data_IF_237934634534
#
_entry.id   IF_237934634534
#
_cell.length_a   1.000
_cell.length_b   1.000
_cell.length_c   1.000
_cell.angle_alpha   90.00
_cell.angle_beta   90.00
_cell.angle_gamma   90.00
#
_symmetry.space_group_name_H-M   'P 1'
#
loop_
_entity.id
_entity.type
_entity.pdbx_description
1 polymer ?
#
# COMPACT_ATOMS: atom_id res chain seq x y z
N UNK A 1 16.61 -29.34 -8.94
CA UNK A 1 16.90 -28.39 -9.80
C UNK A 1 18.07 -27.28 -9.80
N UNK A 2 19.45 -27.87 -9.99
CA UNK A 2 20.74 -26.65 -9.47
C UNK A 2 21.31 -26.63 -10.59
N UNK A 3 21.34 -26.50 -11.80
CA UNK A 3 21.88 -26.38 -13.02
C UNK A 3 22.74 -24.97 -12.74
N UNK A 4 22.77 -24.17 -12.13
CA UNK A 4 23.33 -23.04 -12.41
C UNK A 4 23.84 -22.08 -11.12
N UNK A 5 25.09 -21.87 -10.74
CA UNK A 5 25.43 -21.52 -9.84
C UNK A 5 25.25 -19.76 -9.76
N UNK A 6 25.07 -19.58 -8.35
CA UNK A 6 24.48 -18.30 -7.75
C UNK A 6 25.22 -16.78 -8.01
N UNK A 7 26.57 -17.04 -8.59
CA UNK A 7 27.38 -16.47 -9.21
C UNK A 7 27.47 -16.21 -10.56
N UNK A 8 26.32 -16.29 -11.61
CA UNK A 8 25.80 -15.89 -12.67
C UNK A 8 24.76 -14.86 -12.20
N UNK A 9 24.09 -14.30 -11.65
CA UNK A 9 23.08 -13.81 -11.22
C UNK A 9 23.17 -12.42 -10.34
N UNK A 10 25.18 -12.22 -9.70
CA UNK A 10 25.07 -11.29 -9.11
C UNK A 10 24.71 -10.01 -9.59
N UNK A 11 25.57 -9.87 -10.89
CA UNK A 11 25.15 -8.49 -10.95
C UNK A 11 23.58 -8.07 -11.45
N UNK A 12 22.51 -8.62 -11.29
CA UNK A 12 21.13 -8.73 -11.67
C UNK A 12 20.76 -7.70 -11.00
N UNK A 13 20.43 -6.56 -10.56
CA UNK A 13 19.86 -5.64 -9.66
C UNK A 13 17.96 -5.29 -10.18
N UNK A 14 17.57 -6.10 -11.56
CA UNK A 14 16.29 -5.33 -11.66
C UNK A 14 15.62 -7.04 -11.96
N UNK A 15 14.74 -7.63 -11.84
CA UNK A 15 13.98 -8.99 -12.21
C UNK A 15 12.59 -8.47 -12.72
N UNK A 16 12.32 -8.79 -13.68
CA UNK A 16 10.87 -8.76 -14.18
C UNK A 16 10.46 -10.30 -14.79
N UNK A 17 9.09 -10.74 -14.06
CA UNK A 17 8.88 -12.34 -14.82
C UNK A 17 7.19 -11.49 -15.17
N UNK A 18 7.27 -12.10 -16.10
CA UNK A 18 5.91 -11.69 -17.25
C UNK A 18 5.16 -13.62 -16.90
N UNK A 19 3.64 -13.35 -16.96
CA UNK A 19 3.11 -14.96 -16.58
C UNK A 19 3.67 -15.52 -15.51
N UNK A 20 3.00 -16.92 -15.16
CA UNK A 20 3.09 -17.74 -14.26
C UNK A 20 3.36 -19.09 -14.93
N UNK A 21 4.16 -19.87 -13.98
CA UNK A 21 4.74 -21.54 -14.33
C UNK A 21 3.95 -21.96 -13.00
N UNK A 22 3.64 -23.67 -13.42
CA UNK A 22 2.96 -24.27 -12.59
C UNK A 22 3.66 -24.90 -11.32
N UNK A 23 4.46 -24.16 -11.46
CA UNK A 23 5.06 -24.70 -9.90
C UNK A 23 5.83 -23.15 -9.38
N UNK A 24 6.11 -23.19 -7.79
CA UNK A 24 6.48 -21.71 -7.55
C UNK A 24 8.39 -21.35 -8.09
N UNK A 25 8.45 -20.17 -8.38
CA UNK A 25 9.82 -19.65 -8.65
C UNK A 25 10.54 -19.00 -7.59
N UNK A 26 10.42 -18.95 -6.62
CA UNK A 26 10.90 -18.33 -5.04
C UNK A 26 12.07 -18.96 -4.93
N UNK A 27 12.28 -20.17 -4.87
CA UNK A 27 13.20 -20.49 -4.61
C UNK A 27 14.73 -20.13 -5.12
N UNK A 28 14.01 -20.34 -7.12
CA UNK A 28 15.31 -19.65 -7.43
C UNK A 28 15.37 -18.04 -7.92
N UNK A 29 14.50 -17.55 -7.43
CA UNK A 29 14.70 -15.80 -6.65
C UNK A 29 15.74 -15.82 -5.74
N UNK A 30 15.91 -16.56 -4.88
CA UNK A 30 17.09 -16.63 -3.82
C UNK A 30 18.36 -16.56 -4.13
N UNK A 31 18.65 -17.24 -5.74
CA UNK A 31 19.99 -16.93 -6.05
C UNK A 31 20.50 -15.85 -6.54
N UNK A 32 19.69 -14.64 -7.00
CA UNK A 32 19.58 -13.02 -6.98
C UNK A 32 20.17 -12.54 -5.86
N UNK A 33 21.62 -12.57 -5.74
CA UNK A 33 21.94 -11.56 -3.85
C UNK A 33 21.94 -10.65 -4.32
N UNK A 34 21.78 -9.86 -5.36
CA UNK A 34 21.54 -8.04 -5.24
C UNK A 34 20.42 -7.60 -6.28
N UNK A 35 19.34 -8.62 -6.07
CA UNK A 35 18.74 -8.08 -6.58
C UNK A 35 17.61 -6.88 -5.51
N UNK A 36 17.82 -5.50 -6.31
CA UNK A 36 17.29 -4.83 -5.55
C UNK A 36 15.61 -4.32 -5.74
N UNK A 37 15.47 -4.89 -7.18
CA UNK A 37 13.73 -4.31 -7.50
C UNK A 37 13.26 -5.80 -8.10
N UNK A 38 11.74 -6.32 -7.98
CA UNK A 38 11.14 -7.31 -8.16
C UNK A 38 9.89 -7.33 -8.59
N UNK A 39 9.60 -7.53 -10.28
CA UNK A 39 8.43 -6.92 -10.57
C UNK A 39 7.70 -8.41 -11.45
N UNK A 40 6.63 -8.40 -11.17
CA UNK A 40 5.41 -9.58 -11.10
C UNK A 40 4.45 -9.40 -12.17
N UNK A 41 4.72 -9.60 -13.18
CA UNK A 41 3.56 -9.25 -14.08
C UNK A 41 2.87 -10.17 -14.50
N UNK A 42 1.44 -9.84 -14.81
CA UNK A 42 0.13 -11.48 -14.71
C UNK A 42 0.62 -12.82 -14.36
N UNK A 43 1.12 -12.84 -12.61
CA UNK A 43 2.06 -13.49 -12.05
C UNK A 43 0.75 -13.93 -11.34
N UNK A 44 0.16 -15.43 -11.34
CA UNK A 44 -0.48 -16.73 -10.71
C UNK A 44 0.05 -17.01 -9.35
N UNK A 45 -0.06 -16.62 -8.20
CA UNK A 45 -0.23 -17.28 -7.24
C UNK A 45 -0.72 -17.85 -6.54
N UNK A 46 -1.89 -19.00 -7.12
CA UNK A 46 -2.22 -20.42 -6.98
C UNK A 46 -1.53 -21.26 -6.95
N UNK A 47 -0.29 -21.07 -7.44
CA UNK A 47 0.58 -22.62 -7.54
C UNK A 47 1.56 -22.24 -6.69
N UNK A 48 1.97 -21.37 -5.78
CA UNK A 48 2.78 -20.66 -5.36
C UNK A 48 2.48 -21.74 -3.36
N UNK A 49 4.11 -22.71 -3.03
CA UNK A 49 4.07 -23.40 -1.94
C UNK A 49 4.98 -22.43 -0.67
N UNK A 50 4.29 -22.85 0.34
CA UNK A 50 4.89 -22.05 1.70
C UNK A 50 6.51 -22.29 1.81
N UNK A 51 7.06 -21.46 1.27
CA UNK A 51 8.48 -21.79 1.37
C UNK A 51 8.76 -21.13 3.21
N UNK A 52 9.21 -22.40 3.67
CA UNK A 52 10.16 -22.21 5.08
C UNK A 52 11.23 -21.95 4.59
N UNK A 53 11.56 -20.49 4.77
CA UNK A 53 12.87 -19.97 4.07
C UNK A 53 13.59 -20.42 5.48
N UNK A 54 14.79 -20.63 5.58
CA UNK A 54 15.68 -21.05 6.06
C UNK A 54 16.06 -19.44 6.95
N UNK A 55 15.36 -19.62 8.40
CA UNK A 55 16.11 -18.66 9.28
C UNK A 55 17.25 -17.81 8.87
N UNK A 56 17.50 -16.42 8.61
CA UNK A 56 18.67 -15.94 8.60
C UNK A 56 19.06 -14.94 7.81
N UNK A 57 18.84 -15.33 6.25
CA UNK A 57 19.33 -14.37 5.02
C UNK A 57 17.91 -13.35 5.16
N UNK A 58 18.37 -12.17 5.13
CA UNK A 58 16.91 -11.01 4.65
C UNK A 58 17.55 -10.97 3.18
N UNK A 59 16.47 -10.87 2.49
CA UNK A 59 16.51 -10.70 0.98
C UNK A 59 16.67 -9.10 0.68
N UNK A 60 17.90 -9.46 -0.57
CA UNK A 60 18.30 -7.86 -0.85
C UNK A 60 17.13 -7.11 -2.07
N UNK A 61 16.17 -7.78 -1.68
CA UNK A 61 15.00 -7.08 -2.44
C UNK A 61 14.35 -6.12 -1.43
N UNK A 62 14.03 -4.93 -2.17
CA UNK A 62 14.23 -3.28 -1.54
C UNK A 62 12.38 -3.34 -2.19
N UNK A 63 12.34 -3.03 -3.59
CA UNK A 63 11.14 -2.62 -4.58
C UNK A 63 10.12 -3.84 -4.94
N UNK A 64 8.88 -4.13 -4.63
CA UNK A 64 8.09 -4.92 -5.13
C UNK A 64 7.32 -4.44 -6.06
N UNK A 65 6.87 -4.50 -7.38
CA UNK A 65 5.92 -4.41 -8.15
C UNK A 65 4.95 -5.56 -8.40
N UNK A 66 3.54 -5.65 -8.14
CA UNK A 66 2.60 -6.37 -8.61
C UNK A 66 2.16 -5.60 -9.50
N UNK A 67 1.80 -6.49 -10.60
CA UNK A 67 0.81 -5.46 -12.04
C UNK A 67 -0.11 -6.92 -12.65
N UNK A 68 -1.41 -6.63 -12.29
CA UNK A 68 -1.99 -7.78 -13.21
C UNK A 68 -2.05 -9.50 -12.19
N UNK A 69 -1.19 -9.07 -11.09
CA UNK A 69 -1.42 -10.20 -10.23
C UNK A 69 -2.50 -11.01 -9.64
N UNK A 70 -2.82 -12.10 -9.57
CA UNK A 70 -3.73 -12.90 -8.97
C UNK A 70 -3.64 -13.89 -8.12
N UNK A 71 -4.73 -14.26 -7.28
CA UNK A 71 -4.62 -15.01 -6.17
C UNK A 71 -4.05 -14.83 -5.15
N UNK A 72 -3.83 -13.36 -4.36
CA UNK A 72 -2.94 -12.93 -3.31
C UNK A 72 -2.93 -12.85 -2.22
N UNK A 73 -4.04 -13.68 -2.09
CA UNK A 73 -4.86 -13.47 -0.46
C UNK A 73 -3.91 -13.76 0.73
N UNK A 74 -3.04 -14.73 0.45
CA UNK A 74 -1.84 -15.21 1.10
C UNK A 74 -0.56 -14.69 0.97
N UNK A 75 -0.56 -13.84 0.17
CA UNK A 75 0.90 -13.27 0.26
C UNK A 75 1.46 -12.24 1.02
N UNK A 76 0.81 -11.76 2.13
CA UNK A 76 0.94 -10.81 3.09
C UNK A 76 0.81 -11.32 4.39
N UNK A 77 0.89 -12.85 4.23
CA UNK A 77 0.98 -13.64 5.79
C UNK A 77 2.17 -13.43 6.19
N UNK A 78 2.95 -13.92 7.07
CA UNK A 78 3.93 -15.06 7.60
C UNK A 78 3.64 -16.22 7.46
N UNK A 79 5.23 -16.51 6.80
CA UNK A 79 5.56 -17.79 6.52
C UNK A 79 4.57 -18.00 4.82
N UNK A 80 4.30 -17.11 4.21
CA UNK A 80 4.35 -16.61 2.92
C UNK A 80 5.62 -16.47 1.83
N UNK A 81 5.45 -16.60 0.54
CA UNK A 81 6.45 -16.81 0.04
C UNK A 81 7.54 -15.49 -0.18
N UNK A 82 7.00 -14.42 0.14
CA UNK A 82 7.06 -13.08 0.19
C UNK A 82 7.50 -12.74 1.58
N UNK A 83 7.45 -13.25 2.53
CA UNK A 83 7.64 -12.87 3.63
C UNK A 83 9.06 -12.29 4.52
N UNK A 84 9.98 -12.95 3.25
CA UNK A 84 11.66 -12.95 3.47
C UNK A 84 11.99 -11.42 2.51
N UNK A 85 10.99 -11.52 1.92
CA UNK A 85 11.05 -9.59 1.06
C UNK A 85 10.37 -9.03 1.88
N UNK A 86 9.02 -9.09 2.51
CA UNK A 86 7.97 -8.08 3.11
C UNK A 86 9.00 -7.57 4.08
N UNK A 87 10.03 -7.83 4.92
CA UNK A 87 10.71 -6.85 5.83
C UNK A 87 11.41 -6.10 5.42
N UNK A 88 11.99 -6.04 4.29
CA UNK A 88 12.66 -4.98 3.82
C UNK A 88 12.34 -4.10 2.84
N UNK A 89 10.99 -4.39 2.37
CA UNK A 89 10.02 -3.93 1.29
C UNK A 89 10.79 -2.40 1.95
N UNK A 90 10.59 -1.29 0.96
CA UNK A 90 10.56 0.44 0.56
C UNK A 90 9.88 0.37 0.00
N UNK A 91 9.58 0.52 -1.38
CA UNK A 91 8.56 0.72 -2.12
C UNK A 91 7.47 -0.48 -2.52
N UNK A 92 6.42 -0.25 -2.50
CA UNK A 92 5.36 -1.38 -3.13
C UNK A 92 4.51 -0.99 -3.80
N UNK A 93 4.09 -1.32 -5.34
CA UNK A 93 3.57 -0.77 -5.96
C UNK A 93 3.01 -2.14 -6.42
N UNK A 94 1.15 -2.05 -6.36
CA UNK A 94 0.50 -2.95 -6.78
C UNK A 94 -0.42 -2.57 -7.58
N UNK A 95 -1.06 -3.10 -8.70
CA UNK A 95 -1.65 -2.47 -10.14
C UNK A 95 -2.04 -3.25 -10.49
N UNK A 96 -3.65 -3.08 -11.05
CA UNK A 96 -4.52 -3.99 -11.57
C UNK A 96 -4.77 -5.65 -10.90
N UNK A 97 -4.73 -5.24 -9.51
CA UNK A 97 -4.50 -6.69 -8.70
C UNK A 97 -6.17 -7.00 -8.35
N UNK A 98 -7.01 -7.31 -9.05
CA UNK A 98 -8.43 -7.13 -8.70
C UNK A 98 -8.70 -8.84 -7.72
N UNK A 99 -7.93 -9.51 -7.30
CA UNK A 99 -8.32 -10.48 -6.56
C UNK A 99 -7.74 -10.40 -5.19
N UNK A 100 -7.53 -9.04 -4.89
CA UNK A 100 -6.73 -8.38 -3.84
C UNK A 100 -7.74 -7.43 -2.85
N UNK A 101 -8.26 -7.90 -1.89
CA UNK A 101 -9.30 -7.03 -0.97
C UNK A 101 -8.91 -6.60 -0.19
N UNK A 102 -8.25 -6.46 0.13
CA UNK A 102 -6.98 -5.18 0.86
C UNK A 102 -5.57 -6.02 1.35
N UNK A 103 -5.03 -4.82 1.95
CA UNK A 103 -3.75 -5.23 2.59
C UNK A 103 -3.73 -5.76 3.96
N UNK A 104 -3.43 -7.33 3.97
CA UNK A 104 -3.56 -7.45 5.68
C UNK A 104 -2.20 -8.36 6.07
N UNK A 105 -1.26 -7.82 6.07
CA UNK A 105 0.19 -7.94 6.20
C UNK A 105 0.07 -7.95 7.89
N UNK A 106 0.92 -9.04 8.38
CA UNK A 106 1.91 -9.08 9.58
C UNK A 106 2.01 -7.98 10.16
N UNK A 107 2.13 -7.60 11.81
CA UNK A 107 2.85 -6.57 12.34
C UNK A 107 4.09 -6.29 11.75
N UNK A 108 5.11 -7.26 11.71
CA UNK A 108 6.24 -6.66 11.35
C UNK A 108 6.72 -6.80 9.20
N UNK A 109 5.66 -6.81 8.61
CA UNK A 109 6.12 -7.24 7.46
C UNK A 109 6.44 -5.79 6.65
N UNK A 110 5.68 -4.89 7.25
CA UNK A 110 5.88 -3.73 6.13
C UNK A 110 6.23 -2.63 6.76
N UNK A 111 7.25 -2.86 8.10
CA UNK A 111 7.95 -1.58 8.62
C UNK A 111 8.76 -0.75 8.46
N UNK A 112 9.51 -1.25 7.03
CA UNK A 112 10.48 -0.54 6.67
C UNK A 112 9.83 0.33 5.21
N UNK A 113 8.41 -0.42 4.95
CA UNK A 113 8.03 0.48 3.38
C UNK A 113 7.99 1.93 3.78
N UNK A 114 8.23 2.84 2.82
CA UNK A 114 8.63 4.30 2.42
C UNK A 114 7.50 4.80 2.05
N UNK A 115 6.63 3.65 1.01
CA UNK A 115 6.13 4.18 -0.38
C UNK A 115 5.33 3.58 -0.57
N UNK A 116 3.80 3.25 -0.37
CA UNK A 116 3.03 2.83 -0.81
C UNK A 116 2.05 3.24 -2.07
N UNK A 117 1.95 2.56 -3.24
CA UNK A 117 1.48 3.30 -4.52
C UNK A 117 0.42 1.95 -4.69
N UNK A 118 -1.04 2.05 -4.80
CA UNK A 118 -1.92 1.13 -5.44
C UNK A 118 -2.85 1.56 -6.31
N UNK A 119 -3.16 1.23 -7.63
CA UNK A 119 -3.78 1.41 -8.50
C UNK A 119 -4.75 0.53 -9.55
N UNK A 120 -5.75 0.85 -9.76
CA UNK A 120 -6.42 -0.36 -10.92
C UNK A 120 -6.45 -1.50 -10.36
N UNK A 121 -6.80 -1.16 -9.01
CA UNK A 121 -7.66 -2.61 -8.07
C UNK A 121 -8.82 -2.21 -7.62
N UNK A 122 -9.61 -2.74 -8.46
CA UNK A 122 -11.04 -2.00 -8.66
C UNK A 122 -12.04 -3.12 -7.85
N UNK A 123 -11.62 -4.16 -7.00
CA UNK A 123 -12.03 -5.15 -6.18
C UNK A 123 -11.91 -4.82 -5.01
N UNK A 124 -10.72 -3.95 -4.90
CA UNK A 124 -10.49 -3.46 -3.69
C UNK A 124 -11.41 -2.53 -2.80
N UNK A 125 -11.82 -2.98 -1.74
CA UNK A 125 -12.94 -1.71 -0.76
C UNK A 125 -12.10 -1.11 0.28
N UNK A 126 -10.70 -1.63 0.54
CA UNK A 126 -10.39 -1.24 1.44
C UNK A 126 -8.89 -1.18 1.06
N UNK A 127 -8.15 -0.40 1.39
CA UNK A 127 -5.94 -0.44 1.32
C UNK A 127 -5.68 -1.50 2.28
N UNK A 128 -6.18 -0.90 3.86
CA UNK A 128 -5.37 -1.73 4.45
C UNK A 128 -6.13 -1.22 6.06
N UNK A 129 -6.40 -1.79 7.40
CA UNK A 129 -6.53 -1.88 8.28
C UNK A 129 -5.78 -0.92 9.63
N UNK A 130 -6.60 -0.56 10.32
CA UNK A 130 -5.88 0.20 11.73
C UNK A 130 -4.58 -0.35 11.86
N UNK A 131 -4.80 -1.90 12.65
CA UNK A 131 -3.77 -2.25 12.90
C UNK A 131 -2.42 -2.74 11.78
N UNK A 132 -2.71 -2.53 10.35
CA UNK A 132 -1.55 -2.56 9.16
C UNK A 132 -0.82 -1.38 9.40
N UNK A 133 -1.93 -0.16 9.36
CA UNK A 133 -1.22 1.25 9.00
C UNK A 133 -0.69 1.76 10.32
N UNK A 134 -0.79 1.62 11.59
CA UNK A 134 0.10 1.72 12.63
C UNK A 134 1.27 1.21 12.42
N UNK A 135 1.68 0.10 12.24
CA UNK A 135 3.30 -0.39 11.96
C UNK A 135 3.53 0.36 10.59
N UNK A 136 3.37 0.76 9.59
CA UNK A 136 3.84 1.77 8.72
C UNK A 136 4.86 2.96 9.14
N UNK A 137 5.40 2.48 9.78
CA UNK A 137 5.92 3.69 10.67
C UNK A 137 7.31 4.58 10.05
N UNK A 138 7.68 4.14 9.00
CA UNK A 138 8.43 4.35 7.93
C UNK A 138 8.00 4.97 6.25
N UNK A 139 7.10 5.16 6.68
CA UNK A 139 5.78 5.44 5.30
C UNK A 139 5.81 7.02 5.45
N UNK A 140 6.56 7.04 4.07
CA UNK A 140 6.10 8.90 3.69
C UNK A 140 5.47 9.47 2.94
N UNK A 141 5.15 8.33 1.58
CA UNK A 141 4.43 8.56 0.42
C UNK A 141 3.32 7.02 0.26
N UNK A 142 1.87 7.85 0.20
CA UNK A 142 0.60 6.95 0.25
C UNK A 142 -0.35 7.47 -1.11
N UNK A 143 -0.21 6.38 -1.98
CA UNK A 143 -1.14 6.82 -3.88
C UNK A 143 -1.73 5.98 -3.67
N UNK A 144 -3.14 6.32 -3.55
CA UNK A 144 -4.01 5.41 -4.38
C UNK A 144 -4.86 6.39 -5.37
N UNK A 145 -5.15 5.47 -6.28
CA UNK A 145 -5.92 5.88 -7.74
C UNK A 145 -6.39 4.89 -8.56
N UNK A 146 -7.29 5.39 -9.48
CA UNK A 146 -8.43 4.81 -9.90
C UNK A 146 -9.21 2.55 -9.24
N UNK A 147 -9.21 2.77 -8.07
CA UNK A 147 -9.86 2.09 -7.19
C UNK A 147 -11.30 2.69 -7.33
N UNK A 148 -12.14 1.61 -7.97
CA UNK A 148 -12.92 2.45 -8.36
C UNK A 148 -14.74 2.04 -7.31
N UNK A 149 -14.30 0.97 -6.89
CA UNK A 149 -14.96 0.38 -5.58
C UNK A 149 -14.12 0.07 -3.95
N UNK A 150 -13.30 0.77 -4.01
CA UNK A 150 -12.84 1.32 -2.32
C UNK A 150 -14.03 2.23 -1.70
N UNK A 151 -14.42 2.17 -1.14
CA UNK A 151 -14.85 2.77 0.18
C UNK A 151 -14.41 3.61 0.58
N UNK A 152 -13.06 3.32 1.44
CA UNK A 152 -12.32 3.42 2.60
C UNK A 152 -11.21 3.23 2.32
N UNK A 153 -9.96 4.02 2.97
CA UNK A 153 -8.22 3.65 2.47
C UNK A 153 -7.98 3.10 3.97
N UNK A 154 -8.80 3.29 4.68
CA UNK A 154 -8.36 2.11 6.06
C UNK A 154 -9.75 2.00 6.82
N UNK A 155 -9.71 0.30 6.62
CA UNK A 155 -11.01 -0.18 7.10
C UNK A 155 -11.31 -0.14 8.23
N UNK A 156 -12.50 -1.30 8.94
CA UNK A 156 -12.43 -0.81 10.37
C UNK A 156 -12.09 -2.58 11.07
N UNK A 157 -11.51 -2.28 12.35
CA UNK A 157 -10.70 -3.27 12.94
C UNK A 157 -12.21 -3.81 14.27
N UNK A 158 -13.32 -2.57 14.49
CA UNK A 158 -14.24 -2.37 15.41
C UNK A 158 -13.56 -2.15 16.89
N UNK A 159 -12.69 -2.11 17.48
CA UNK A 159 -11.87 -1.28 18.25
C UNK A 159 -12.10 0.27 18.06
N UNK A 160 -12.61 0.72 18.50
CA UNK A 160 -13.10 1.99 18.26
C UNK A 160 -12.71 3.05 19.73
N UNK A 161 -11.84 3.72 19.62
CA UNK A 161 -11.18 5.09 20.46
C UNK A 161 -9.78 4.43 20.70
N UNK A 162 -9.09 3.59 19.99
CA UNK A 162 -7.94 3.57 19.56
C UNK A 162 -7.19 4.60 19.11
N UNK A 163 -5.60 4.92 19.59
CA UNK A 163 -5.11 6.35 18.75
C UNK A 163 -4.47 5.72 17.94
N UNK A 164 -4.23 5.92 16.50
CA UNK A 164 -2.94 5.68 15.24
C UNK A 164 -2.44 6.93 15.20
N UNK A 165 -1.27 6.51 15.35
CA UNK A 165 -0.43 7.71 14.94
C UNK A 165 0.70 6.97 13.63
N UNK A 166 0.17 7.72 12.24
CA UNK A 166 1.10 7.58 10.80
C UNK A 166 2.49 8.80 11.08
N UNK A 167 3.30 8.39 11.73
CA UNK A 167 4.31 9.33 12.36
C UNK A 167 5.03 10.02 11.29
N UNK A 168 5.44 9.43 10.09
CA UNK A 168 5.97 10.03 8.94
C UNK A 168 5.20 10.49 7.51
N UNK A 169 4.19 10.18 7.64
CA UNK A 169 3.44 10.14 6.05
C UNK A 169 3.63 11.72 6.11
N UNK A 170 4.15 12.08 4.60
CA UNK A 170 4.38 13.08 4.13
C UNK A 170 3.47 13.48 3.13
N UNK A 171 3.24 12.50 2.36
CA UNK A 171 1.90 12.78 0.76
C UNK A 171 1.25 11.67 0.87
N UNK A 172 -0.11 12.15 0.58
CA UNK A 172 -1.39 11.49 0.50
C UNK A 172 -2.42 11.75 -0.84
N UNK A 173 -2.10 11.02 -1.49
CA UNK A 173 -2.80 11.44 -2.86
C UNK A 173 -4.00 9.93 -2.99
N UNK A 174 -4.92 10.52 -3.13
CA UNK A 174 -6.42 9.95 -3.38
C UNK A 174 -7.55 10.73 -4.63
N UNK A 175 -6.87 9.66 -5.20
CA UNK A 175 -7.46 10.41 -6.79
C UNK A 175 -8.23 9.39 -7.41
N UNK A 176 -9.51 9.91 -7.97
CA UNK A 176 -10.26 8.90 -9.05
C UNK A 176 -11.18 8.12 -8.10
N UNK A 177 -11.23 8.09 -6.73
CA UNK A 177 -11.83 6.70 -6.11
C UNK A 177 -13.16 7.47 -6.16
N UNK A 178 -14.14 6.51 -6.78
CA UNK A 178 -15.39 7.30 -7.13
C UNK A 178 -16.14 6.54 -6.11
N UNK A 179 -16.06 5.43 -5.50
CA UNK A 179 -17.04 4.74 -4.18
C UNK A 179 -16.28 5.58 -2.86
N UNK A 180 -15.23 6.00 -2.43
CA UNK A 180 -14.80 6.70 -1.44
C UNK A 180 -15.54 7.47 -0.34
N UNK A 181 -15.65 6.57 0.56
CA UNK A 181 -16.68 7.54 1.22
C UNK A 181 -15.81 8.42 2.33
N UNK A 182 -14.95 8.00 2.81
CA UNK A 182 -14.34 8.65 4.13
C UNK A 182 -12.83 7.75 4.40
N UNK A 183 -12.01 8.41 4.45
CA UNK A 183 -10.38 7.56 4.69
C UNK A 183 -10.52 6.53 5.73
N UNK A 184 -11.51 6.88 6.96
CA UNK A 184 -11.55 6.03 7.98
C UNK A 184 -13.31 5.87 8.06
N UNK A 185 -14.32 4.91 8.41
CA UNK A 185 -15.43 4.94 8.70
C UNK A 185 -15.53 4.50 10.22
N UNK A 186 -14.30 4.05 10.92
CA UNK A 186 -13.84 3.85 12.49
C UNK A 186 -14.09 5.38 13.15
N UNK A 187 -14.44 5.41 14.58
CA UNK A 187 -14.39 6.50 15.17
C UNK A 187 -12.47 6.28 15.91
N UNK A 188 -11.36 6.42 15.19
CA UNK A 188 -9.93 6.38 15.55
C UNK A 188 -9.89 7.82 16.19
N UNK A 189 -8.69 8.01 16.59
CA UNK A 189 -7.89 8.95 16.98
C UNK A 189 -6.91 8.77 16.13
N UNK A 190 -6.68 9.42 14.46
CA UNK A 190 -5.63 9.81 13.90
C UNK A 190 -4.58 11.39 14.20
N UNK A 191 -3.66 10.62 14.35
CA UNK A 191 -2.68 11.79 14.16
C UNK A 191 -1.22 11.48 13.29
N UNK A 192 -1.88 12.61 12.23
CA UNK A 192 -0.02 12.65 10.91
C UNK A 192 0.32 13.72 11.42
N UNK A 193 1.19 13.74 12.41
CA UNK A 193 2.43 14.84 12.57
C UNK A 193 3.22 15.61 11.55
N UNK A 194 3.82 14.51 10.83
CA UNK A 194 4.28 15.28 9.43
C UNK A 194 3.64 15.54 7.65
N UNK A 195 2.00 15.08 8.12
CA UNK A 195 1.36 15.20 6.72
C UNK A 195 1.54 16.62 6.05
N UNK A 196 2.38 16.76 5.49
CA UNK A 196 2.99 18.42 4.39
C UNK A 196 1.97 18.24 3.45
N UNK A 197 1.69 17.06 2.28
CA UNK A 197 0.37 16.93 1.06
C UNK A 197 -0.35 16.49 1.11
N UNK A 198 -1.82 16.62 1.21
CA UNK A 198 -2.78 16.01 0.69
C UNK A 198 -3.37 16.70 -0.70
N UNK A 199 -3.19 15.64 -1.31
CA UNK A 199 -4.22 15.36 -2.55
C UNK A 199 -5.72 14.18 -3.09
N UNK A 200 -6.77 15.07 -2.79
CA UNK A 200 -7.84 14.76 -3.46
C UNK A 200 -8.58 15.25 -4.71
N UNK A 201 -8.37 14.58 -5.70
CA UNK A 201 -8.89 14.47 -6.87
C UNK A 201 -9.73 13.68 -7.51
N UNK A 202 -11.12 13.86 -7.82
CA UNK A 202 -12.16 13.47 -8.64
C UNK A 202 -12.41 12.19 -7.60
N UNK A 203 -12.97 12.08 -6.08
CA UNK A 203 -13.22 11.35 -5.16
C UNK A 203 -15.08 11.73 -4.88
N UNK A 204 -15.82 12.11 -5.86
CA UNK A 204 -17.82 12.70 -5.29
C UNK A 204 -17.53 11.56 -4.32
N UNK A 205 -17.82 10.88 -3.69
CA UNK A 205 -18.44 10.43 -2.41
C UNK A 205 -17.76 10.44 -1.38
N UNK A 206 -16.36 11.23 -1.50
CA UNK A 206 -15.65 11.03 -0.11
C UNK A 206 -16.52 12.56 0.47
N UNK A 207 -17.31 12.70 1.61
CA UNK A 207 -18.07 13.60 2.30
C UNK A 207 -16.81 14.03 3.44
N UNK A 208 -16.68 13.16 4.24
CA UNK A 208 -15.26 13.72 5.39
C UNK A 208 -13.69 12.82 5.07
N UNK A 209 -12.96 13.01 5.57
CA UNK A 209 -11.60 12.52 6.46
C UNK A 209 -12.00 11.10 7.02
N UNK A 210 -12.17 11.32 8.32
CA UNK A 210 -12.49 10.33 9.36
C UNK A 210 -13.85 10.65 9.78
N UNK A 211 -14.70 10.09 10.75
CA UNK A 211 -15.32 10.35 11.99
C UNK A 211 -14.60 10.68 13.33
N UNK A 212 -13.50 9.86 13.81
CA UNK A 212 -13.05 10.33 14.57
C UNK A 212 -11.94 11.61 14.67
N UNK A 213 -11.31 11.77 16.13
CA UNK A 213 -10.41 12.81 16.02
C UNK A 213 -9.22 12.89 15.03
N UNK A 214 -8.88 14.04 14.27
CA UNK A 214 -7.85 14.39 13.52
C UNK A 214 -7.26 14.97 14.53
N UNK A 215 -5.79 15.05 14.26
CA UNK A 215 -4.53 16.10 14.35
C UNK A 215 -3.32 15.55 12.74
N UNK A 216 -3.98 17.00 12.37
CA UNK A 216 -2.58 16.80 11.56
C UNK A 216 -1.96 18.38 11.26
N UNK A 217 -1.24 19.23 12.00
CA UNK A 217 -0.42 19.78 12.95
C UNK A 217 -0.14 20.82 11.66
N UNK A 218 0.71 19.73 10.59
CA UNK A 218 1.32 20.28 9.51
C UNK A 218 1.02 20.61 8.39
N UNK A 219 -0.42 20.13 8.12
CA UNK A 219 -1.17 20.25 7.04
C UNK A 219 -2.02 21.18 6.93
N UNK A 220 -1.43 22.55 6.02
CA UNK A 220 -2.76 23.74 5.89
C UNK A 220 -3.60 23.99 5.05
N UNK A 221 -3.11 23.00 4.07
CA UNK A 221 -3.87 23.46 2.27
C UNK A 221 -4.20 21.54 1.57
N UNK A 222 -5.07 21.44 1.21
CA UNK A 222 -5.76 20.20 0.22
C UNK A 222 -5.45 20.34 -1.20
N UNK A 223 -4.64 19.71 -2.04
CA UNK A 223 -4.55 19.43 -3.61
C UNK A 223 -5.54 19.52 -4.11
N UNK A 224 -6.25 20.22 -4.87
CA UNK A 224 -7.49 19.63 -5.83
C UNK A 224 -7.02 18.75 -6.80
N UNK A 225 -6.27 19.19 -7.50
CA UNK A 225 -5.54 17.99 -8.84
C UNK A 225 -4.25 18.44 -8.92
N UNK A 226 -3.34 17.08 -8.84
CA UNK A 226 -2.07 16.22 -8.96
C UNK A 226 -1.39 18.08 -10.26
N UNK A 227 -2.04 18.42 -11.04
CA UNK A 227 -1.75 19.53 -12.59
C UNK A 227 -2.09 20.80 -12.08
N UNK A 228 -2.96 21.09 -11.14
CA UNK A 228 -3.56 22.54 -11.09
C UNK A 228 -3.10 22.91 -9.99
N UNK A 229 -2.42 24.30 -9.33
CA UNK A 229 -2.33 24.83 -8.14
C UNK A 229 -3.41 25.43 -7.54
N UNK A 230 -3.99 24.78 -7.66
CA UNK A 230 -5.96 24.62 -6.92
C UNK A 230 -5.67 24.19 -5.39
N UNK A 231 -5.78 24.97 -4.20
CA UNK A 231 -5.41 24.42 -3.21
C UNK A 231 -6.77 25.08 -2.19
N UNK A 232 -7.40 24.33 -1.12
CA UNK A 232 -8.44 24.88 -0.68
C UNK A 232 -8.26 24.51 1.31
N UNK A 233 -8.14 25.26 1.80
CA UNK A 233 -8.32 24.92 3.44
C UNK A 233 -9.24 25.97 4.14
N UNK A 234 -10.40 25.59 5.14
CA UNK A 234 -11.51 26.43 5.53
C UNK A 234 -10.95 26.51 6.69
N UNK A 235 -11.10 25.51 7.85
CA UNK A 235 -10.75 25.41 9.05
C UNK A 235 -10.05 24.22 9.80
N UNK A 236 -10.52 22.99 9.23
CA UNK A 236 -10.24 21.67 9.50
C UNK A 236 -10.33 20.50 8.43
N UNK A 237 -9.76 19.72 8.59
CA UNK A 237 -9.44 18.56 7.51
C UNK A 237 -10.86 18.00 7.06
N UNK A 238 -11.83 17.56 7.83
CA UNK A 238 -13.27 16.98 7.49
C UNK A 238 -13.83 18.31 7.12
N UNK A 239 -14.15 19.67 7.31
CA UNK A 239 -14.69 20.89 6.84
C UNK A 239 -14.42 21.02 5.63
N UNK A 240 -13.09 20.98 5.11
CA UNK A 240 -12.23 21.48 3.67
C UNK A 240 -12.45 20.15 2.68
N UNK A 241 -12.35 18.86 2.93
CA UNK A 241 -13.12 17.85 2.56
C UNK A 241 -14.69 18.65 2.35
N UNK A 242 -15.46 18.28 3.30
CA UNK A 242 -17.22 18.58 2.88
C UNK A 242 -17.25 19.67 1.92
N UNK A 243 -16.58 20.91 1.90
CA UNK A 243 -17.03 22.19 1.14
C UNK A 243 -16.70 21.99 -0.36
N UNK A 244 -16.16 21.04 -0.74
CA UNK A 244 -15.74 20.78 -2.33
C UNK A 244 -16.37 20.08 -3.01
N UNK A 245 -17.70 19.68 -2.17
CA UNK A 245 -18.81 19.23 -2.70
C UNK A 245 -20.36 19.99 -2.75
N UNK A 246 -20.14 20.53 -2.09
CA UNK A 246 -21.46 21.94 -1.39
C UNK A 246 -21.22 23.24 -2.38
N UNK A 247 -19.79 23.22 -3.21
CA UNK A 247 -19.62 24.57 -4.30
C UNK A 247 -19.95 24.00 -5.77
N UNK A 248 -20.86 23.04 -5.81
CA UNK A 248 -21.48 22.23 -7.12
C UNK A 248 -22.54 22.58 -7.47
#
# INVERSE_FOLDING_TARGET
>A
MDQFPSALFQDIKVLVVRGGTRSSMFPFIRRFCNLDSFKLCDFNFKYTVPCKGDAGTLSPIRNLELENAINLNHIWRKDSELDHILSNLRPLTVRGCDDLINIRASSSSLQNLTTLNVSFCDMMTNLVTPSVIKNLVQLTTMRVKYCTEMTEIVGNEGDYHQTIVVSKLKCLELINLQSLTSFCPGNYTFNFPCLEELIVEQCPRLKIFSEGVLSTPQLQRVKQSRYCEKWSWTSDLNTTIRQRYTEK
#
